data_IF_593136061291
#
_entry.id   IF_593136061291
#
_cell.length_a   1.000
_cell.length_b   1.000
_cell.length_c   1.000
_cell.angle_alpha   90.00
_cell.angle_beta   90.00
_cell.angle_gamma   90.00
#
_symmetry.space_group_name_H-M   'P 1'
#
loop_
_entity.id
_entity.type
_entity.pdbx_description
1 polymer ?
#
# COMPACT_ATOMS: atom_id res chain seq x y z
N UNK A 1 4.84 -16.43 -2.84
CA UNK A 1 4.53 -14.98 -3.66
C UNK A 1 4.07 -14.74 -1.99
N UNK A 2 3.17 -14.97 -0.90
CA UNK A 2 3.00 -14.57 -0.32
C UNK A 2 3.35 -14.40 1.00
N UNK A 3 4.58 -15.51 1.31
CA UNK A 3 5.65 -15.11 2.08
C UNK A 3 7.18 -13.85 2.04
N UNK A 4 7.35 -13.93 1.07
CA UNK A 4 8.06 -13.04 -0.25
C UNK A 4 7.42 -11.34 0.16
N UNK A 5 6.05 -11.05 -0.06
CA UNK A 5 5.62 -9.94 0.11
C UNK A 5 5.67 -9.57 2.02
N UNK A 6 5.42 -10.78 2.68
CA UNK A 6 5.30 -10.65 4.37
C UNK A 6 6.98 -10.25 4.56
N UNK A 7 7.80 -10.59 3.97
CA UNK A 7 8.92 -10.77 4.34
C UNK A 7 9.41 -9.13 3.82
N UNK A 8 9.26 -8.95 2.92
CA UNK A 8 9.43 -7.35 2.78
C UNK A 8 8.71 -6.83 2.90
N UNK A 9 7.47 -6.42 3.65
CA UNK A 9 6.76 -5.46 4.27
C UNK A 9 7.52 -5.33 5.48
N UNK A 10 8.06 -6.50 6.55
CA UNK A 10 7.96 -7.02 7.72
C UNK A 10 9.30 -6.36 7.99
N UNK A 11 10.45 -6.51 6.68
CA UNK A 11 11.94 -5.91 6.61
C UNK A 11 11.84 -4.56 6.37
N UNK A 12 11.10 -4.33 5.50
CA UNK A 12 11.14 -2.94 4.72
C UNK A 12 10.57 -1.93 5.45
N UNK A 13 9.64 -1.70 6.55
CA UNK A 13 9.26 -1.08 7.58
C UNK A 13 10.15 -0.78 8.37
N UNK A 14 11.29 -1.22 9.15
CA UNK A 14 11.97 -1.20 10.03
C UNK A 14 13.62 -0.05 9.12
N UNK A 15 13.32 -0.41 7.81
CA UNK A 15 14.67 0.09 6.61
C UNK A 15 14.38 1.33 6.52
N UNK A 16 12.83 1.65 6.38
CA UNK A 16 11.98 3.33 6.43
C UNK A 16 12.79 3.97 7.55
N UNK A 17 12.48 3.45 8.56
CA UNK A 17 12.67 4.13 9.29
C UNK A 17 13.87 4.26 9.97
N UNK A 18 14.89 3.30 9.58
CA UNK A 18 16.73 3.53 10.05
C UNK A 18 16.68 4.86 8.92
N UNK A 19 16.22 5.01 7.81
CA UNK A 19 16.41 5.59 6.76
C UNK A 19 16.39 7.37 6.69
N UNK A 20 14.91 7.27 7.90
CA UNK A 20 14.63 8.52 7.91
C UNK A 20 16.05 8.88 9.03
N UNK A 21 16.37 9.04 9.59
CA UNK A 21 17.36 8.71 10.93
C UNK A 21 18.58 8.83 10.48
N UNK A 22 18.85 8.23 9.25
CA UNK A 22 20.75 8.27 9.00
C UNK A 22 20.89 7.74 7.97
N UNK A 23 20.34 7.71 6.64
CA UNK A 23 20.66 7.75 5.04
C UNK A 23 19.12 8.06 4.13
N UNK A 24 18.86 8.95 3.36
CA UNK A 24 18.23 9.24 2.84
C UNK A 24 18.01 8.27 1.17
N UNK A 25 19.02 7.74 1.32
CA UNK A 25 19.57 6.54 0.43
C UNK A 25 19.12 4.77 0.88
N UNK A 26 19.11 4.85 2.44
CA UNK A 26 18.28 3.91 3.13
C UNK A 26 17.33 3.72 3.30
N UNK A 27 16.54 4.56 2.96
CA UNK A 27 15.04 5.22 3.20
C UNK A 27 14.58 4.90 1.84
N UNK A 28 15.03 5.43 0.79
CA UNK A 28 14.70 4.52 -0.52
C UNK A 28 14.90 3.20 -0.51
N UNK A 29 15.87 2.32 -0.36
CA UNK A 29 15.81 1.02 -0.43
C UNK A 29 14.78 0.77 0.64
N UNK A 30 14.57 1.24 1.62
CA UNK A 30 13.44 0.54 2.48
C UNK A 30 12.17 0.53 2.03
N UNK A 31 11.62 1.85 1.20
CA UNK A 31 10.63 2.22 0.79
C UNK A 31 10.20 2.07 -0.80
N UNK A 32 11.15 1.32 -1.28
CA UNK A 32 11.19 0.68 -2.42
C UNK A 32 10.64 -1.00 -2.10
N UNK A 33 10.92 -1.65 -0.80
CA UNK A 33 11.42 -2.83 -0.89
C UNK A 33 9.80 -2.98 0.32
N UNK A 34 9.12 -1.96 0.62
CA UNK A 34 7.51 -1.95 1.41
C UNK A 34 6.97 -2.00 0.07
N UNK A 35 7.21 -0.98 -0.81
CA UNK A 35 6.34 -0.45 -1.95
C UNK A 35 6.02 -2.18 -3.07
N UNK A 36 7.33 -2.65 -2.83
CA UNK A 36 7.00 -4.55 -3.78
C UNK A 36 6.66 -5.11 -2.63
N UNK A 37 6.85 -5.12 -1.92
CA UNK A 37 5.98 -6.27 -0.59
C UNK A 37 4.42 -6.13 -0.67
N UNK A 38 4.31 -4.95 -0.79
CA UNK A 38 2.73 -4.04 -1.10
C UNK A 38 1.72 -4.17 -2.26
N UNK A 39 2.55 -4.24 -2.88
CA UNK A 39 2.29 -4.65 -4.82
C UNK A 39 2.00 -5.63 -4.74
N UNK A 40 2.97 -6.33 -4.49
CA UNK A 40 2.49 -8.53 -4.53
C UNK A 40 1.37 -8.76 -4.08
N UNK A 41 1.43 -8.41 -2.44
CA UNK A 41 -0.13 -8.24 -1.77
C UNK A 41 -1.01 -7.88 -2.62
N UNK A 42 -1.20 -6.77 -3.59
CA UNK A 42 -2.70 -6.20 -4.08
C UNK A 42 -2.74 -7.11 -4.97
N UNK A 43 -1.44 -7.80 -5.56
CA UNK A 43 -1.89 -8.44 -6.89
C UNK A 43 -1.92 -9.90 -6.31
N UNK A 44 -1.94 -9.79 -5.40
CA UNK A 44 -2.60 -11.30 -5.00
C UNK A 44 -3.87 -10.99 -4.28
N UNK A 45 -4.52 -10.20 -3.65
CA UNK A 45 -5.61 -9.74 -3.05
C UNK A 45 -6.55 -10.16 -4.43
N UNK A 46 -5.97 -9.22 -5.73
CA UNK A 46 -6.53 -9.03 -6.42
C UNK A 46 -6.92 -10.82 -7.41
N UNK A 47 -6.06 -11.47 -7.54
CA UNK A 47 -5.88 -12.99 -8.22
C UNK A 47 -6.35 -13.72 -7.15
N UNK A 48 -6.27 -13.82 -6.10
CA UNK A 48 -6.86 -15.05 -5.32
C UNK A 48 -8.00 -14.87 -4.33
N UNK A 49 -8.19 -13.37 -4.02
CA UNK A 49 -9.35 -13.52 -2.88
C UNK A 49 -10.48 -12.72 -3.79
N UNK A 50 -9.75 -11.28 -4.39
CA UNK A 50 -11.55 -10.84 -4.93
C UNK A 50 -12.29 -11.87 -5.80
N UNK A 51 -11.89 -13.07 -6.44
CA UNK A 51 -12.59 -13.73 -7.42
C UNK A 51 -13.37 -14.44 -6.25
N UNK A 52 -13.07 -15.10 -5.35
CA UNK A 52 -13.41 -15.64 -3.83
C UNK A 52 -14.56 -15.17 -3.41
N UNK A 53 -14.76 -13.80 -3.88
CA UNK A 53 -16.16 -12.90 -3.14
C UNK A 53 -17.25 -13.10 -3.37
N UNK A 54 -18.50 -13.77 -2.69
CA UNK A 54 -19.67 -13.36 -3.28
C UNK A 54 -19.84 -12.36 -3.84
N UNK A 55 -19.57 -11.30 -3.72
CA UNK A 55 -20.84 -9.83 -3.17
C UNK A 55 -19.89 -9.16 -4.30
N UNK A 56 -20.69 -8.70 -5.43
CA UNK A 56 -20.07 -8.03 -6.56
C UNK A 56 -19.10 -6.66 -5.56
N UNK A 57 -20.34 -6.03 -5.06
CA UNK A 57 -19.88 -4.71 -4.16
C UNK A 57 -18.33 -5.15 -3.52
N UNK A 58 -18.16 -6.30 -2.44
CA UNK A 58 -17.23 -7.03 -1.89
C UNK A 58 -16.40 -6.81 -2.58
N UNK A 59 -15.63 -7.61 -4.32
CA UNK A 59 -14.88 -7.59 -5.32
C UNK A 59 -14.56 -6.18 -5.62
N UNK A 60 -15.23 -4.83 -5.99
CA UNK A 60 -15.46 -3.94 -6.65
C UNK A 60 -14.34 -3.13 -5.39
N UNK A 61 -15.01 -2.74 -3.99
CA UNK A 61 -14.24 -2.15 -3.16
C UNK A 61 -12.97 -2.71 -2.48
N UNK A 62 -12.70 -3.91 -2.57
CA UNK A 62 -11.32 -4.60 -2.56
C UNK A 62 -10.61 -4.47 -3.70
N UNK A 63 -10.77 -3.92 -4.84
CA UNK A 63 -9.97 -4.01 -5.99
C UNK A 63 -9.70 -2.96 -5.85
N UNK A 64 -10.45 -1.74 -5.69
CA UNK A 64 -10.43 -0.16 -5.11
C UNK A 64 -9.63 0.13 -4.44
N UNK A 65 -9.58 -0.89 -3.25
CA UNK A 65 -8.58 -0.75 -1.93
C UNK A 65 -7.30 -1.32 -2.20
N UNK A 66 -6.67 -2.33 -3.32
CA UNK A 66 -5.53 -2.97 -3.99
C UNK A 66 -5.08 -2.11 -4.19
N UNK A 67 -5.84 -1.36 -5.40
CA UNK A 67 -5.13 0.02 -6.42
C UNK A 67 -5.07 1.05 -5.34
N UNK A 68 -5.54 1.22 -4.44
CA UNK A 68 -5.53 2.52 -3.93
C UNK A 68 -4.08 2.30 -3.10
N UNK A 69 -3.95 1.33 -2.43
CA UNK A 69 -2.45 1.47 -1.70
C UNK A 69 -1.35 0.81 -2.58
N UNK A 70 -1.43 0.07 -3.79
CA UNK A 70 -0.51 0.30 -4.85
C UNK A 70 -0.39 1.92 -5.34
N UNK A 71 -1.34 2.77 -5.98
CA UNK A 71 -0.89 3.84 -5.47
C UNK A 71 -0.07 4.58 -5.07
N UNK A 72 -0.85 4.76 -3.49
CA UNK A 72 -0.11 5.35 -2.59
C UNK A 72 1.53 4.66 -2.83
N UNK A 73 1.83 3.24 -2.88
CA UNK A 73 3.32 2.48 -2.84
C UNK A 73 3.84 3.47 -4.07
N UNK A 74 3.69 3.99 -4.75
CA UNK A 74 4.57 4.41 -5.72
C UNK A 74 4.47 6.01 -5.83
N UNK A 75 3.72 6.59 -4.81
CA UNK A 75 4.10 7.47 -4.97
C UNK A 75 5.06 8.08 -3.58
N UNK A 76 4.90 7.01 -2.60
CA UNK A 76 5.77 7.21 -1.55
C UNK A 76 7.43 6.95 -2.18
N UNK A 77 7.55 5.69 -3.17
CA UNK A 77 8.96 5.72 -3.72
C UNK A 77 9.30 7.11 -4.68
N UNK A 78 8.47 7.86 -5.26
CA UNK A 78 8.36 8.80 -5.96
C UNK A 78 9.24 9.78 -4.99
N UNK A 79 8.44 9.79 -3.83
CA UNK A 79 8.91 11.15 -2.72
C UNK A 79 10.05 10.64 -2.34
N UNK A 80 10.52 9.57 -1.57
CA UNK A 80 11.62 9.28 -1.29
C UNK A 80 12.82 9.17 -2.67
N UNK A 81 12.33 9.20 -3.58
CA UNK A 81 13.79 9.14 -5.11
C UNK A 81 14.14 10.98 -5.01
N UNK A 82 12.73 11.38 -4.92
CA UNK A 82 12.85 12.86 -4.33
C UNK A 82 13.98 13.93 -3.41
N UNK A 83 13.83 12.71 -2.57
CA UNK A 83 14.57 12.90 -1.40
C UNK A 83 16.50 12.98 -1.71
N UNK A 84 16.82 11.70 -2.44
CA UNK A 84 17.67 11.09 -2.76
C UNK A 84 18.44 12.14 -4.07
N UNK A 85 17.84 12.62 -4.68
CA UNK A 85 17.98 13.06 -6.30
C UNK A 85 18.42 14.57 -5.50
N UNK A 86 17.43 14.89 -5.09
CA UNK A 86 17.63 16.33 -4.21
C UNK A 86 16.92 17.14 -5.01
N UNK A 87 16.10 16.78 -5.93
CA UNK A 87 14.88 17.61 -6.59
C UNK A 87 13.36 17.74 -6.19
N UNK A 88 13.33 18.95 -6.25
CA UNK A 88 11.99 18.85 -5.74
C UNK A 88 10.42 18.26 -6.94
N UNK A 89 10.70 16.85 -6.12
CA UNK A 89 9.28 16.22 -7.37
C UNK A 89 8.23 16.54 -7.07
N UNK A 90 8.23 16.11 -5.76
CA UNK A 90 6.73 16.04 -4.13
C UNK A 90 7.39 16.82 -3.12
N UNK A 91 6.66 17.95 -2.74
CA UNK A 91 6.86 18.17 -1.43
C UNK A 91 6.12 17.66 0.14
N UNK A 92 6.35 17.89 0.60
CA UNK A 92 6.19 17.06 1.95
C UNK A 92 4.84 17.01 2.20
N UNK A 93 3.83 18.33 2.63
CA UNK A 93 2.44 18.27 2.52
C UNK A 93 1.75 17.68 1.45
N UNK A 94 2.40 17.52 0.05
CA UNK A 94 1.55 17.34 -1.13
C UNK A 94 1.75 15.63 -0.43
N UNK A 95 3.07 15.28 -0.73
CA UNK A 95 2.86 13.81 -0.23
C UNK A 95 2.07 13.29 0.96
N UNK A 96 2.27 13.64 1.98
CA UNK A 96 1.42 13.49 3.10
C UNK A 96 -0.28 13.71 2.79
N UNK A 97 -0.83 14.47 1.80
CA UNK A 97 -2.14 14.50 1.59
C UNK A 97 -2.40 13.29 0.56
N UNK A 98 -1.63 13.51 -0.26
CA UNK A 98 -2.14 12.74 -1.40
C UNK A 98 -2.02 11.45 -0.96
N UNK A 99 -0.87 10.96 -0.25
CA UNK A 99 -0.55 9.61 0.12
C UNK A 99 -1.49 9.08 1.51
N UNK A 100 -1.78 10.04 2.26
CA UNK A 100 -2.74 9.76 3.01
C UNK A 100 -3.93 9.56 2.84
N UNK A 101 -4.93 10.23 2.03
CA UNK A 101 -5.91 10.19 1.51
C UNK A 101 -6.07 8.99 0.45
N UNK A 102 -5.41 8.56 -0.41
CA UNK A 102 -5.01 7.27 -1.01
C UNK A 102 -5.00 6.27 -0.14
N UNK A 103 -4.52 6.40 1.17
CA UNK A 103 -4.78 4.94 1.95
C UNK A 103 -5.82 5.04 2.86
N UNK A 104 -6.48 6.29 3.52
CA UNK A 104 -7.60 6.39 4.31
C UNK A 104 -8.61 6.13 3.82
N UNK A 105 -9.25 6.59 2.34
CA UNK A 105 -10.35 6.34 1.88
C UNK A 105 -10.00 5.16 0.87
N UNK A 106 -9.22 5.27 -0.11
CA UNK A 106 -9.33 4.19 -0.88
C UNK A 106 -8.71 2.71 -0.42
N UNK A 107 -7.69 2.62 0.27
CA UNK A 107 -6.51 1.39 0.89
C UNK A 107 -8.09 0.94 2.24
N UNK A 108 -8.02 1.69 3.08
CA UNK A 108 -8.48 1.43 4.50
C UNK A 108 -10.19 1.35 4.61
N UNK A 109 -11.02 2.49 3.88
CA UNK A 109 -12.11 2.78 4.04
C UNK A 109 -12.76 1.55 3.41
N UNK A 110 -12.34 1.41 2.07
CA UNK A 110 -13.07 0.24 1.01
C UNK A 110 -12.28 -1.12 1.47
N UNK A 111 -11.33 -1.28 1.81
CA UNK A 111 -10.94 -2.50 2.38
C UNK A 111 -12.17 -2.83 3.70
N UNK A 112 -11.64 -2.26 4.70
CA UNK A 112 -12.42 -2.35 5.74
C UNK A 112 -14.23 -3.16 5.38
N UNK A 113 -14.71 -1.94 4.35
CA UNK A 113 -16.24 -2.45 4.26
C UNK A 113 -16.35 -3.34 3.33
N UNK A 114 -14.91 -3.67 2.33
CA UNK A 114 -15.49 -4.62 1.81
C UNK A 114 -15.66 -6.18 2.75
N UNK A 115 -14.89 -5.90 3.37
CA UNK A 115 -14.86 -7.50 4.49
C UNK A 115 -16.03 -7.33 5.33
N UNK A 116 -16.69 -6.04 6.10
CA UNK A 116 -18.09 -6.15 6.86
C UNK A 116 -18.96 -6.73 5.80
N UNK A 117 -19.38 -6.41 4.80
CA UNK A 117 -19.94 -7.07 3.55
C UNK A 117 -20.20 -8.48 3.32
N UNK A 118 -18.42 -8.33 3.27
CA UNK A 118 -18.62 -10.32 3.61
C UNK A 118 -19.17 -11.13 5.18
N UNK A 119 -18.78 -10.68 5.81
CA UNK A 119 -19.11 -10.97 7.11
C UNK A 119 -20.64 -10.79 7.55
N UNK A 120 -21.50 -9.57 6.91
CA UNK A 120 -23.03 -9.66 6.85
C UNK A 120 -23.20 -10.75 6.38
N UNK A 121 -22.87 -11.79 5.72
CA UNK A 121 -23.44 -12.35 4.53
C UNK A 121 -23.38 -13.82 4.88
N UNK A 122 -21.89 -14.19 5.82
CA UNK A 122 -22.20 -14.89 7.26
C UNK A 122 -23.24 -15.67 8.31
N UNK A 123 -23.58 -14.33 8.75
CA UNK A 123 -24.72 -14.14 9.58
C UNK A 123 -26.08 -14.28 9.13
N UNK A 124 -26.54 -13.99 7.82
CA UNK A 124 -27.81 -14.43 7.08
C UNK A 124 -28.12 -15.11 6.41
#
# INVERSE_FOLDING_TARGET
ALAAASACIILGTPLVAAGITFSPALGLVGTITVAVGLLLLGVLVIGWVVPRLESLAGRILLTISSAASSSAMVLACAYAYSIVARRLIISIPQMAVTHGLANAFGFSLCGLLAWALVKRRELS
#
